data_IF_281837054625
#
_entry.id   IF_281837054625
#
_cell.length_a   1.000
_cell.length_b   1.000
_cell.length_c   1.000
_cell.angle_alpha   90.00
_cell.angle_beta   90.00
_cell.angle_gamma   90.00
#
_symmetry.space_group_name_H-M   'P 1'
#
loop_
_entity.id
_entity.type
_entity.pdbx_description
1 polymer ?
#
# COMPACT_ATOMS: atom_id res chain seq x y z
N UNK A 1 -0.72 -23.44 13.59
CA UNK A 1 0.11 -22.94 14.36
C UNK A 1 0.93 -21.98 14.00
N UNK A 2 1.23 -21.23 14.47
CA UNK A 2 1.34 -19.47 13.93
C UNK A 2 3.09 -19.25 13.47
N UNK A 3 3.11 -19.82 12.97
CA UNK A 3 4.31 -19.66 11.85
C UNK A 3 4.55 -18.73 10.97
N UNK A 4 3.34 -18.63 10.14
CA UNK A 4 2.98 -17.15 9.62
C UNK A 4 3.63 -15.57 10.46
N UNK A 5 2.95 -15.22 11.32
CA UNK A 5 2.98 -14.39 12.14
C UNK A 5 4.03 -14.37 12.94
N UNK A 6 4.95 -15.59 13.22
CA UNK A 6 6.30 -15.19 13.52
C UNK A 6 7.18 -15.35 12.12
N UNK A 7 7.31 -15.65 11.22
CA UNK A 7 8.23 -15.11 10.17
C UNK A 7 8.02 -13.41 10.07
N UNK A 8 6.96 -13.26 9.90
CA UNK A 8 6.59 -11.60 9.62
C UNK A 8 7.40 -10.65 10.81
N UNK A 9 7.22 -11.05 12.14
CA UNK A 9 8.02 -10.72 13.27
C UNK A 9 9.50 -10.62 12.68
N UNK A 10 9.69 -12.05 12.29
CA UNK A 10 11.60 -12.20 12.64
C UNK A 10 12.09 -11.10 11.35
N UNK A 11 10.80 -11.46 9.97
CA UNK A 11 11.56 -10.70 8.86
C UNK A 11 11.69 -9.04 9.43
N UNK A 12 10.25 -8.44 9.62
CA UNK A 12 10.30 -7.01 10.14
C UNK A 12 11.19 -6.84 11.42
N UNK A 13 11.68 -7.67 12.33
CA UNK A 13 12.84 -7.49 13.02
C UNK A 13 14.41 -7.44 12.88
N UNK A 14 14.58 -7.84 11.48
CA UNK A 14 15.57 -7.94 10.68
C UNK A 14 15.94 -6.55 9.80
N UNK A 15 14.47 -6.32 9.26
CA UNK A 15 14.55 -5.15 8.39
C UNK A 15 14.68 -3.58 9.37
N UNK A 16 14.15 -3.69 10.45
CA UNK A 16 14.27 -2.68 11.72
C UNK A 16 15.32 -2.78 12.43
N UNK A 17 16.38 -4.07 12.52
CA UNK A 17 17.84 -3.84 13.02
C UNK A 17 18.73 -3.00 11.67
N UNK A 18 18.44 -3.72 10.73
CA UNK A 18 19.10 -3.04 9.29
C UNK A 18 18.46 -1.65 8.85
N UNK A 19 17.63 -0.78 9.55
CA UNK A 19 17.06 0.29 8.99
C UNK A 19 16.61 0.37 7.87
N UNK A 20 16.10 -0.89 7.05
CA UNK A 20 15.68 -0.97 6.04
C UNK A 20 14.13 -0.91 5.75
N UNK A 21 14.08 0.38 6.16
CA UNK A 21 12.54 0.59 6.23
C UNK A 21 11.39 0.14 5.22
N UNK A 22 11.86 0.42 3.71
CA UNK A 22 11.49 0.35 2.52
C UNK A 22 10.83 -1.14 2.43
N UNK A 23 11.77 -2.41 2.41
CA UNK A 23 11.61 -3.42 2.36
C UNK A 23 10.92 -3.71 3.19
N UNK A 24 10.09 -3.14 4.84
CA UNK A 24 9.45 -3.58 5.19
C UNK A 24 8.79 -3.25 4.88
N UNK A 25 8.07 -1.53 4.46
CA UNK A 25 7.00 -1.54 3.64
C UNK A 25 6.37 -2.17 2.32
N UNK A 26 7.27 -2.65 1.88
CA UNK A 26 7.41 -3.68 0.46
C UNK A 26 6.94 -4.69 0.97
N UNK A 27 6.98 -5.58 2.29
CA UNK A 27 6.56 -6.45 2.71
C UNK A 27 4.99 -6.68 2.92
N UNK A 28 4.63 -4.91 3.81
CA UNK A 28 3.04 -4.90 3.88
C UNK A 28 2.63 -4.62 2.91
N UNK A 29 3.09 -4.26 1.59
CA UNK A 29 2.32 -4.01 0.08
C UNK A 29 1.92 -5.33 -0.05
N UNK A 30 3.01 -6.36 -0.01
CA UNK A 30 2.61 -7.52 -0.93
C UNK A 30 1.48 -8.49 0.26
N UNK A 31 2.02 -8.07 1.58
CA UNK A 31 0.74 -8.78 2.00
C UNK A 31 -0.90 -8.35 1.62
N UNK A 32 -1.04 -7.04 1.42
CA UNK A 32 -2.29 -6.61 1.06
C UNK A 32 -2.65 -7.56 -0.54
N UNK A 33 -1.46 -6.85 -1.76
CA UNK A 33 -1.86 -6.86 -2.67
C UNK A 33 -2.15 -8.44 -2.82
N UNK A 34 -1.36 -9.37 -2.13
CA UNK A 34 -1.93 -10.56 -2.68
C UNK A 34 -2.89 -11.56 -1.75
N UNK A 35 -3.71 -10.56 -1.18
CA UNK A 35 -4.52 -11.42 -0.26
C UNK A 35 -4.44 -12.18 0.79
N UNK A 36 -3.21 -12.05 1.30
CA UNK A 36 -3.11 -13.26 2.37
C UNK A 36 -4.09 -13.30 3.33
N UNK A 37 -3.59 -14.51 4.22
CA UNK A 37 -5.52 -15.11 5.09
C UNK A 37 -5.04 -13.88 6.28
N UNK A 38 -5.66 -13.37 6.66
CA UNK A 38 -5.88 -12.31 8.03
C UNK A 38 -4.68 -11.42 7.75
N UNK A 39 -4.58 -10.77 6.61
CA UNK A 39 -3.60 -9.63 6.11
C UNK A 39 -3.42 -8.48 7.00
N UNK A 40 -5.51 -8.17 7.68
CA UNK A 40 -5.39 -7.24 8.68
C UNK A 40 -4.55 -7.06 10.08
N UNK A 41 -4.32 -8.61 10.43
CA UNK A 41 -3.65 -9.18 11.75
C UNK A 41 -2.38 -8.94 11.32
N UNK A 42 -1.90 -9.49 10.61
CA UNK A 42 -0.23 -9.12 9.94
C UNK A 42 0.10 -7.67 9.91
N UNK A 43 -0.88 -7.28 9.53
CA UNK A 43 -0.45 -5.70 9.98
C UNK A 43 -0.48 -5.44 10.98
N UNK A 44 -1.52 -5.44 11.59
CA UNK A 44 -1.00 -4.98 13.10
C UNK A 44 0.06 -5.55 14.00
N UNK A 45 0.24 -6.68 13.90
CA UNK A 45 1.81 -7.63 14.32
C UNK A 45 3.01 -6.84 14.01
N UNK A 46 2.99 -6.49 12.48
CA UNK A 46 4.04 -5.44 11.79
C UNK A 46 4.00 -4.39 12.43
N UNK A 47 2.87 -3.40 12.74
CA UNK A 47 2.54 -1.82 13.47
C UNK A 47 3.03 -2.01 14.86
N UNK A 48 3.15 -3.49 15.47
CA UNK A 48 3.37 -3.36 16.86
C UNK A 48 5.05 -3.47 17.27
N UNK A 49 5.66 -3.85 15.86
CA UNK A 49 7.47 -4.69 15.80
C UNK A 49 7.90 -2.84 15.75
N UNK A 50 7.15 -2.18 14.48
CA UNK A 50 7.81 -1.02 13.86
C UNK A 50 6.84 -0.05 13.00
N UNK A 51 6.42 0.68 14.27
CA UNK A 51 4.90 1.57 13.32
C UNK A 51 5.06 2.56 12.71
N UNK A 52 6.59 3.27 12.44
CA UNK A 52 6.69 3.89 11.35
C UNK A 52 7.12 3.71 10.32
N UNK A 53 7.21 2.36 10.04
CA UNK A 53 6.15 1.21 8.47
C UNK A 53 5.52 2.03 7.61
N UNK A 54 4.49 3.04 8.60
CA UNK A 54 3.18 3.41 8.49
C UNK A 54 3.18 4.75 8.45
N UNK A 55 4.46 5.29 9.46
CA UNK A 55 4.36 6.97 8.97
C UNK A 55 4.66 8.03 8.25
N UNK A 56 5.49 6.94 6.97
CA UNK A 56 5.55 7.76 5.61
C UNK A 56 4.55 8.71 4.61
N UNK A 57 4.63 10.40 4.63
CA UNK A 57 3.56 10.87 3.81
C UNK A 57 3.76 10.27 1.98
N UNK A 58 4.41 9.08 1.84
CA UNK A 58 4.50 8.69 0.63
C UNK A 58 2.89 8.07 -0.11
N UNK A 59 2.76 8.08 -1.51
CA UNK A 59 1.96 7.89 -2.01
C UNK A 59 1.55 6.10 -2.15
N UNK A 60 2.42 5.51 -1.53
CA UNK A 60 2.16 3.90 -1.75
C UNK A 60 1.77 3.72 -0.09
N UNK A 61 2.88 4.89 0.86
CA UNK A 61 2.22 4.22 1.86
C UNK A 61 0.62 4.50 2.75
N UNK A 62 0.61 5.62 1.94
CA UNK A 62 -1.22 6.31 1.78
C UNK A 62 -2.25 4.93 1.24
N UNK A 63 -2.12 4.38 0.34
CA UNK A 63 -2.57 2.84 -0.23
C UNK A 63 -2.61 2.03 0.99
N UNK A 64 -1.28 1.39 0.74
CA UNK A 64 -1.14 0.53 2.11
C UNK A 64 -1.79 0.42 3.59
N UNK A 65 -2.18 2.53 4.13
CA UNK A 65 -2.49 2.56 5.36
C UNK A 65 -3.91 2.30 4.73
N UNK A 66 -4.28 2.80 3.64
CA UNK A 66 -5.78 3.17 3.12
C UNK A 66 -6.68 1.76 2.93
N UNK A 67 -5.80 0.68 2.38
CA UNK A 67 -6.24 -1.02 2.54
C UNK A 67 -6.48 -1.54 3.78
N UNK A 68 -5.13 -1.30 4.41
CA UNK A 68 -5.41 -1.95 5.47
C UNK A 68 -6.38 -1.60 6.65
N UNK A 69 -7.01 -0.33 6.39
CA UNK A 69 -8.08 0.05 6.80
C UNK A 69 -9.11 -0.03 6.88
N UNK A 70 -9.60 -0.36 6.07
CA UNK A 70 -10.73 -0.93 5.04
C UNK A 70 -11.24 -2.20 5.27
N UNK A 71 -9.76 -3.39 5.33
CA UNK A 71 -10.02 -4.86 5.50
C UNK A 71 -9.63 -4.70 6.46
N UNK A 72 -9.42 -4.36 7.61
CA UNK A 72 -9.23 -4.45 9.05
C UNK A 72 -10.90 -4.23 9.62
N UNK A 73 -11.06 -5.15 10.13
CA UNK A 73 -12.92 -5.33 11.14
C UNK A 73 -12.10 -5.35 12.36
N UNK A 74 -13.86 -5.14 13.44
CA UNK A 74 -13.70 -5.67 14.80
C UNK A 74 -12.49 -4.98 15.85
N UNK A 75 -12.35 -6.09 16.26
CA UNK A 75 -11.17 -5.36 17.42
C UNK A 75 -9.58 -5.09 16.40
N UNK A 76 -9.10 -5.77 15.41
CA UNK A 76 -7.81 -5.65 14.54
C UNK A 76 -8.31 -4.37 14.60
N UNK A 77 -9.32 -3.71 14.02
CA UNK A 77 -9.58 -2.50 13.52
C UNK A 77 -9.38 -1.10 14.59
N UNK A 78 -9.82 -1.53 15.84
CA UNK A 78 -9.53 -0.91 16.73
C UNK A 78 -8.14 -0.63 16.90
N UNK A 79 -7.32 -1.79 17.48
CA UNK A 79 -6.13 -1.60 18.00
C UNK A 79 -5.43 -1.21 16.79
N UNK A 80 -5.74 -1.29 15.41
CA UNK A 80 -4.86 -0.20 14.53
C UNK A 80 -4.90 0.77 14.16
N UNK A 81 -6.25 1.59 14.72
CA UNK A 81 -6.62 3.10 14.98
C UNK A 81 -6.05 3.80 16.02
N UNK A 82 -5.53 2.62 17.12
CA UNK A 82 -5.10 3.08 18.61
C UNK A 82 -3.31 3.32 18.39
N UNK A 83 -2.46 2.20 17.24
CA UNK A 83 -1.60 2.33 17.24
C UNK A 83 -1.02 3.17 16.15
N UNK A 84 -2.05 3.65 15.35
CA UNK A 84 -0.94 4.32 14.29
C UNK A 84 -1.92 5.59 14.50
N UNK A 85 -2.21 5.98 15.09
CA UNK A 85 -3.21 7.32 15.29
C UNK A 85 -4.15 7.47 14.32
N UNK A 86 -4.77 6.50 13.60
CA UNK A 86 -6.20 6.22 12.32
C UNK A 86 -6.92 7.65 13.29
N UNK A 87 -7.60 8.64 12.19
CA UNK A 87 -8.58 9.22 12.67
C UNK A 87 -10.08 8.28 12.78
N UNK A 88 -11.04 9.03 13.40
CA UNK A 88 -12.07 8.42 13.29
C UNK A 88 -13.38 8.97 12.19
N UNK A 89 -12.65 9.52 11.64
CA UNK A 89 -13.49 9.76 10.06
C UNK A 89 -13.59 8.66 9.41
N UNK A 90 -14.58 8.47 8.15
CA UNK A 90 -14.69 7.50 7.38
C UNK A 90 -13.45 7.64 6.79
N UNK A 91 -12.48 6.27 5.78
CA UNK A 91 -11.59 6.55 5.30
C UNK A 91 -11.94 6.57 3.66
N UNK A 92 -11.10 7.66 3.05
CA UNK A 92 -11.44 7.78 2.02
C UNK A 92 -11.86 6.28 0.72
N UNK A 93 -12.62 6.49 0.24
CA UNK A 93 -13.18 5.20 -0.73
C UNK A 93 -11.98 4.89 -1.68
N UNK A 94 -11.72 3.47 -1.88
CA UNK A 94 -10.27 3.50 -2.95
C UNK A 94 -10.86 3.79 -4.01
N UNK A 95 -11.78 3.62 -4.52
CA UNK A 95 -11.64 4.38 -5.79
C UNK A 95 -12.36 5.87 -6.14
N UNK A 96 -12.00 5.80 -5.36
CA UNK A 96 -12.04 8.11 -5.02
C UNK A 96 -10.20 7.69 -5.03
N UNK A 97 -9.53 7.19 -4.37
CA UNK A 97 -8.28 7.58 -4.48
C UNK A 97 -7.37 7.39 -5.99
N UNK A 98 -8.50 6.27 -6.19
CA UNK A 98 -7.41 5.69 -7.33
C UNK A 98 -7.63 6.76 -8.86
N UNK A 99 -8.72 7.17 -8.93
CA UNK A 99 -9.19 8.19 -9.62
C UNK A 99 -8.42 9.45 -9.34
N UNK A 100 -8.27 9.92 -8.44
CA UNK A 100 -7.05 10.88 -8.01
C UNK A 100 -5.69 10.80 -8.00
N UNK A 101 -5.25 9.47 -7.81
CA UNK A 101 -3.95 9.40 -8.74
C UNK A 101 -3.90 9.33 -10.33
N UNK A 102 -4.61 8.09 -10.47
CA UNK A 102 -5.20 8.84 -12.48
C UNK A 102 -4.67 10.06 -12.97
N UNK A 103 -5.91 10.87 -12.07
CA UNK A 103 -5.53 12.10 -12.80
C UNK A 103 -4.08 12.84 -12.26
N UNK A 104 -3.45 12.65 -11.37
CA UNK A 104 -2.22 13.14 -10.97
C UNK A 104 -1.27 12.31 -11.90
N UNK A 105 -1.27 11.72 -12.18
CA UNK A 105 -0.17 10.84 -13.56
C UNK A 105 -0.25 11.74 -15.18
N UNK A 106 -1.50 11.39 -15.12
CA UNK A 106 -2.17 12.16 -16.39
C UNK A 106 -1.50 14.02 -16.57
N UNK A 107 -1.70 14.62 -15.40
CA UNK A 107 -1.33 15.84 -15.04
C UNK A 107 0.20 16.41 -15.01
N UNK A 108 1.28 15.33 -14.52
CA UNK A 108 2.46 16.17 -14.02
C UNK A 108 3.01 15.51 -15.21
N UNK A 109 3.58 16.55 -15.61
CA UNK A 109 4.95 16.18 -16.50
C UNK A 109 6.06 16.02 -16.08
N UNK A 110 6.50 15.33 -14.92
CA UNK A 110 7.68 14.70 -14.39
C UNK A 110 7.35 12.93 -14.63
N UNK A 111 6.45 12.20 -14.65
CA UNK A 111 6.16 11.01 -14.94
C UNK A 111 6.74 10.69 -16.69
N UNK A 112 7.63 11.35 -16.72
CA UNK A 112 8.15 10.33 -18.17
C UNK A 112 8.86 9.49 -17.85
N UNK A 113 9.24 8.33 -18.40
CA UNK A 113 10.84 7.49 -18.62
C UNK A 113 11.69 8.65 -18.33
N UNK A 114 13.37 8.22 -17.70
CA UNK A 114 14.30 8.92 -17.87
C UNK A 114 15.19 7.38 -18.28
N UNK A 115 16.51 7.97 -18.56
CA UNK A 115 17.67 6.88 -18.79
C UNK A 115 17.76 6.56 -17.90
N UNK A 116 18.05 5.08 -18.13
CA UNK A 116 18.75 4.22 -16.57
C UNK A 116 19.66 3.14 -17.28
N UNK A 117 21.35 3.15 -16.62
CA UNK A 117 21.94 2.48 -16.89
C UNK A 117 22.18 1.24 -16.86
N UNK A 118 21.46 0.91 -16.09
CA UNK A 118 20.65 -0.75 -16.12
C UNK A 118 19.55 -0.97 -16.40
N UNK A 119 18.45 -0.46 -16.54
CA UNK A 119 17.00 -0.81 -17.38
C UNK A 119 16.96 -0.52 -18.48
N UNK A 120 17.96 0.73 -19.50
CA UNK A 120 17.56 1.63 -20.71
C UNK A 120 16.97 2.91 -20.21
N UNK A 121 15.52 2.40 -20.47
CA UNK A 121 14.53 3.42 -20.16
C UNK A 121 13.78 2.71 -18.71
N UNK A 122 13.51 4.01 -17.64
CA UNK A 122 12.90 3.56 -16.18
C UNK A 122 12.37 4.77 -15.88
N UNK A 123 11.08 4.69 -15.26
CA UNK A 123 10.28 5.49 -14.25
C UNK A 123 11.26 6.10 -13.10
N UNK A 124 11.24 7.62 -12.15
CA UNK A 124 12.08 7.82 -10.96
C UNK A 124 11.43 7.15 -10.22
N UNK A 125 11.48 7.08 -8.92
CA UNK A 125 11.39 6.56 -7.49
C UNK A 125 10.09 7.33 -7.45
N UNK A 126 9.55 8.34 -7.16
CA UNK A 126 8.59 8.96 -7.19
C UNK A 126 7.59 8.23 -7.85
N UNK A 127 7.78 7.86 -9.57
CA UNK A 127 7.06 7.59 -10.29
C UNK A 127 6.65 6.15 -9.83
N UNK A 128 7.66 5.47 -9.79
CA UNK A 128 7.25 4.22 -9.19
C UNK A 128 6.29 4.00 -8.28
N UNK A 129 6.46 4.80 -7.00
CA UNK A 129 5.50 4.98 -6.24
C UNK A 129 4.02 5.00 -6.33
N UNK A 130 3.62 5.94 -7.48
CA UNK A 130 2.51 5.88 -7.77
C UNK A 130 1.70 4.69 -8.54
N UNK A 131 2.55 4.06 -9.84
CA UNK A 131 2.75 2.99 -9.93
C UNK A 131 2.05 1.65 -8.75
N UNK A 132 2.70 1.53 -7.94
CA UNK A 132 2.83 0.48 -6.83
C UNK A 132 1.48 1.08 -6.11
N UNK A 133 0.82 1.82 -5.96
CA UNK A 133 -0.63 2.25 -5.06
C UNK A 133 -1.47 2.19 -5.98
N UNK A 134 -1.41 2.87 -7.10
CA UNK A 134 -2.38 2.33 -8.42
C UNK A 134 -2.63 0.82 -8.03
N UNK A 135 -1.76 -0.05 -8.40
CA UNK A 135 -1.79 -1.67 -8.78
C UNK A 135 -2.19 -1.93 -7.11
N UNK A 136 -2.09 -1.41 -6.22
CA UNK A 136 -2.46 -1.95 -4.74
C UNK A 136 -3.86 -1.74 -4.52
N UNK A 137 -4.31 -0.61 -5.13
CA UNK A 137 -5.75 -0.36 -4.81
C UNK A 137 -6.43 -0.51 -5.71
N UNK A 138 -6.21 -1.40 -6.84
CA UNK A 138 -6.65 -1.90 -7.93
C UNK A 138 -6.99 -3.34 -7.62
N UNK A 139 -5.87 -4.09 -7.00
CA UNK A 139 -6.28 -5.03 -6.31
C UNK A 139 -7.17 -5.81 -5.72
N UNK A 140 -7.67 -4.50 -5.02
CA UNK A 140 -8.94 -4.06 -3.76
C UNK A 140 -10.01 -4.22 -4.62
N UNK A 141 -10.17 -3.84 -6.62
CA UNK A 141 -11.10 -3.54 -6.92
C UNK A 141 -11.88 -4.94 -8.01
N UNK A 142 -12.99 -4.78 -7.92
CA UNK A 142 -13.62 -6.08 -9.23
C UNK A 142 -13.34 -5.39 -10.48
N UNK A 143 -13.25 -6.38 -11.34
CA UNK A 143 -13.65 -6.57 -12.46
C UNK A 143 -14.37 -5.27 -13.47
N UNK A 144 -15.85 -5.25 -12.85
CA UNK A 144 -17.05 -4.28 -13.45
C UNK A 144 -16.00 -3.13 -13.14
N UNK A 145 -15.31 -2.67 -11.89
CA UNK A 145 -15.30 -1.55 -11.56
C UNK A 145 -14.23 -0.81 -13.01
N UNK A 146 -13.21 -1.55 -13.17
CA UNK A 146 -12.22 -1.51 -14.08
C UNK A 146 -12.66 -1.25 -15.01
N UNK A 147 -13.96 -2.31 -15.75
CA UNK A 147 -14.28 -2.20 -16.77
C UNK A 147 -15.20 -0.90 -16.90
N UNK A 148 -16.23 -0.71 -16.20
CA UNK A 148 -17.00 0.64 -16.21
C UNK A 148 -16.08 1.91 -16.02
N UNK A 149 -14.69 2.33 -15.56
CA UNK A 149 -13.79 3.20 -15.00
C UNK A 149 -12.81 3.97 -15.98
N UNK A 150 -12.41 2.60 -16.96
CA UNK A 150 -11.11 2.41 -16.94
C UNK A 150 -11.15 2.41 -18.86
N UNK A 151 -11.90 0.94 -18.86
CA UNK A 151 -12.35 0.73 -20.20
C UNK A 151 -12.75 1.37 -21.38
N UNK A 152 -14.53 1.65 -20.41
CA UNK A 152 -15.43 2.08 -21.00
C UNK A 152 -15.33 3.25 -21.72
N UNK A 153 -14.13 4.16 -21.08
CA UNK A 153 -13.94 5.44 -21.43
C UNK A 153 -13.07 5.98 -22.67
N UNK A 154 -12.76 4.79 -22.90
CA UNK A 154 -11.90 4.64 -24.31
C UNK A 154 -12.53 4.07 -25.68
N UNK A 155 -13.79 4.11 -25.97
CA UNK A 155 -14.59 3.21 -27.03
C UNK A 155 -15.86 4.40 -26.94
#
# INVERSE_FOLDING_TARGET
>A
HNYIQSLCRVYVGICHQLGDLEKARLFCYTLLKEDFPRSDQLILFIANIWSEVFSSESVINKAIQLVARQHAKGDVLKCLKTYLNWEESAPVDISTMISSLLWAIQLCPQMEFQLSEKYGEDLKENTWQYVFAIDLLCSYQKWCWTHDNIIRYHV
#
